data_IF_532457479294
#
_entry.id   IF_532457479294
#
_cell.length_a   1.000
_cell.length_b   1.000
_cell.length_c   1.000
_cell.angle_alpha   90.00
_cell.angle_beta   90.00
_cell.angle_gamma   90.00
#
_symmetry.space_group_name_H-M   'P 1'
#
loop_
_entity.id
_entity.type
_entity.pdbx_description
1 polymer ?
#
# COMPACT_ATOMS: atom_id res chain seq x y z
N UNK A 1 -26.73 18.71 49.73
CA UNK A 1 -26.29 18.03 50.50
C UNK A 1 -25.08 17.53 50.33
N UNK A 2 -24.56 17.38 50.97
CA UNK A 2 -22.76 17.37 50.86
C UNK A 2 -22.52 15.69 51.77
N UNK A 3 -21.41 15.08 51.60
CA UNK A 3 -20.56 14.46 52.12
C UNK A 3 -19.57 13.99 50.99
N UNK A 4 -18.11 14.18 51.40
CA UNK A 4 -17.25 13.97 52.12
C UNK A 4 -16.24 13.07 51.95
N UNK A 5 -15.08 13.63 52.04
CA UNK A 5 -13.89 12.33 51.27
C UNK A 5 -13.57 11.86 52.09
N UNK A 6 -13.08 10.29 52.00
CA UNK A 6 -12.09 10.12 52.41
C UNK A 6 -10.24 9.51 51.87
N UNK A 7 -9.50 10.44 52.65
CA UNK A 7 -7.95 9.93 51.84
C UNK A 7 -7.96 8.63 53.11
N UNK A 8 -7.34 8.00 52.36
CA UNK A 8 -6.42 6.36 53.52
C UNK A 8 -5.04 6.74 53.01
N UNK A 9 -3.96 7.25 53.88
CA UNK A 9 -2.71 7.31 53.75
C UNK A 9 -2.09 6.20 53.90
N UNK A 10 -1.04 5.25 54.10
CA UNK A 10 -0.48 4.49 54.42
C UNK A 10 1.06 4.06 53.93
N UNK A 11 1.76 5.29 54.87
CA UNK A 11 3.28 4.62 55.13
C UNK A 11 3.63 3.17 55.45
N UNK A 12 4.14 2.90 54.32
CA UNK A 12 5.41 1.94 54.90
C UNK A 12 6.59 2.16 54.50
N UNK A 13 7.72 2.54 55.77
CA UNK A 13 8.99 2.77 55.77
C UNK A 13 10.09 1.74 55.10
N UNK A 14 11.00 1.69 54.49
CA UNK A 14 12.29 1.64 54.92
C UNK A 14 12.88 -0.27 54.94
N UNK A 15 13.75 -0.28 54.06
CA UNK A 15 14.89 -1.53 54.62
C UNK A 15 16.14 -1.10 53.47
N UNK A 16 16.85 -0.29 54.06
CA UNK A 16 18.29 -0.53 53.27
C UNK A 16 19.09 -1.71 53.60
N UNK A 17 19.79 -2.59 52.49
CA UNK A 17 20.55 -3.36 52.43
C UNK A 17 21.89 -2.57 51.98
N UNK A 18 22.65 -2.54 52.25
CA UNK A 18 24.02 -2.40 51.82
C UNK A 18 25.00 -3.59 51.68
N UNK A 19 25.17 -4.00 50.10
CA UNK A 19 25.76 -5.01 50.56
C UNK A 19 27.19 -4.06 49.11
N UNK A 20 28.70 -4.06 50.39
CA UNK A 20 29.59 -4.01 49.26
C UNK A 20 30.25 -5.46 49.13
N UNK A 21 30.28 -5.05 48.40
CA UNK A 21 31.26 -6.29 47.82
C UNK A 21 32.87 -6.14 46.48
N UNK A 22 33.47 -6.56 46.97
CA UNK A 22 35.12 -6.47 46.69
C UNK A 22 35.65 -6.17 45.32
N UNK A 23 35.99 -4.87 44.65
CA UNK A 23 37.06 -5.17 42.98
C UNK A 23 37.94 -6.12 43.38
N UNK A 24 37.85 -6.77 42.10
CA UNK A 24 39.04 -7.32 42.04
C UNK A 24 39.08 -7.00 40.19
N UNK A 25 40.48 -6.36 40.21
CA UNK A 25 40.95 -5.87 38.92
C UNK A 25 41.96 -6.46 38.50
N UNK A 26 41.24 -6.89 37.20
CA UNK A 26 42.49 -7.24 36.02
C UNK A 26 42.15 -6.87 34.87
N UNK A 27 43.49 -6.54 34.74
CA UNK A 27 44.14 -5.99 34.12
C UNK A 27 43.63 -6.54 31.97
N UNK A 28 43.43 -6.03 31.45
CA UNK A 28 43.63 -6.80 30.09
C UNK A 28 43.94 -5.22 29.33
N UNK A 29 44.74 -5.60 28.50
CA UNK A 29 45.53 -4.91 27.56
C UNK A 29 44.76 -4.84 26.41
N UNK A 30 44.22 -3.46 25.53
CA UNK A 30 43.54 -3.57 24.79
C UNK A 30 44.66 -3.53 22.93
N UNK A 31 44.42 -5.00 23.00
CA UNK A 31 44.61 -5.31 21.15
C UNK A 31 44.09 -4.70 20.30
N UNK A 32 44.40 -3.37 19.60
CA UNK A 32 43.85 -2.88 18.75
C UNK A 32 43.75 -3.47 17.48
N UNK A 33 42.95 -4.35 17.23
CA UNK A 33 42.58 -4.65 15.81
C UNK A 33 42.12 -3.32 15.08
N UNK A 34 42.54 -2.97 13.63
CA UNK A 34 41.59 -1.99 12.92
C UNK A 34 40.08 -2.57 12.74
N UNK A 35 39.26 -2.42 12.82
CA UNK A 35 37.62 -2.56 12.09
C UNK A 35 37.86 -2.13 10.85
N UNK A 36 37.92 -2.90 9.69
CA UNK A 36 37.63 -2.73 8.60
C UNK A 36 36.08 -1.70 8.74
N UNK A 37 35.82 -0.69 8.57
CA UNK A 37 34.49 -0.18 8.36
C UNK A 37 34.01 -0.42 6.75
N UNK A 38 33.41 -2.27 6.34
CA UNK A 38 33.28 -2.33 5.55
C UNK A 38 31.78 -1.40 5.28
N UNK A 39 31.91 -0.63 4.14
CA UNK A 39 30.98 0.42 3.83
C UNK A 39 29.41 -0.71 3.24
N UNK A 40 28.49 -0.43 4.20
CA UNK A 40 27.46 -1.06 3.67
C UNK A 40 26.84 -0.32 2.72
N UNK A 41 27.25 -1.20 1.52
CA UNK A 41 26.68 -0.81 -0.09
C UNK A 41 25.47 -1.11 0.02
N UNK A 42 24.14 -0.57 -0.42
CA UNK A 42 22.64 -0.94 -0.06
C UNK A 42 22.27 -2.37 -0.59
N UNK A 43 21.91 -3.35 0.27
CA UNK A 43 21.66 -4.08 -0.38
C UNK A 43 20.58 -4.77 -1.64
N UNK A 44 21.39 -5.11 -2.22
CA UNK A 44 21.02 -5.40 -4.21
C UNK A 44 20.05 -6.21 -3.56
N UNK A 45 18.54 -5.86 -4.06
CA UNK A 45 17.26 -5.90 -4.17
C UNK A 45 17.19 -6.56 -5.19
N UNK A 46 18.01 -6.59 -6.04
CA UNK A 46 17.89 -7.24 -7.10
C UNK A 46 18.14 -8.45 -7.49
N UNK A 47 18.25 -9.60 -7.15
CA UNK A 47 18.13 -11.06 -6.91
C UNK A 47 16.71 -11.83 -7.15
N UNK A 48 15.69 -11.30 -7.67
CA UNK A 48 14.68 -12.01 -8.00
C UNK A 48 14.74 -13.21 -9.10
N UNK A 49 15.14 -14.02 -9.27
CA UNK A 49 14.73 -14.41 -10.92
C UNK A 49 13.81 -14.33 -11.67
N UNK A 50 13.82 -13.66 -12.09
CA UNK A 50 12.31 -12.94 -12.85
C UNK A 50 11.93 -14.04 -14.20
N UNK A 51 11.21 -14.44 -14.20
CA UNK A 51 10.51 -15.65 -15.59
C UNK A 51 11.19 -14.87 -16.39
N UNK A 52 11.39 -15.84 -17.77
CA UNK A 52 12.21 -15.41 -19.16
C UNK A 52 11.14 -14.22 -20.12
N UNK A 53 10.26 -14.08 -19.45
CA UNK A 53 8.93 -13.31 -20.13
C UNK A 53 8.58 -12.20 -19.34
N UNK A 54 9.09 -12.10 -18.24
CA UNK A 54 8.69 -10.33 -17.94
C UNK A 54 9.58 -9.46 -18.11
N UNK A 55 9.58 -8.52 -18.94
CA UNK A 55 10.67 -7.13 -19.08
C UNK A 55 9.37 -6.28 -18.96
N UNK A 56 10.39 -5.42 -17.33
CA UNK A 56 9.67 -4.67 -16.51
C UNK A 56 9.46 -3.13 -17.15
N UNK A 57 10.28 -3.02 -18.73
CA UNK A 57 10.24 -2.20 -19.23
C UNK A 57 9.07 -1.92 -19.96
N UNK A 58 8.81 -2.84 -20.51
CA UNK A 58 7.64 -2.81 -21.78
C UNK A 58 6.24 -3.10 -20.81
N UNK A 59 6.03 -3.11 -19.50
CA UNK A 59 4.83 -3.77 -18.70
C UNK A 59 4.66 -2.32 -18.38
N UNK A 60 5.86 -1.44 -17.67
CA UNK A 60 5.47 -0.02 -17.21
C UNK A 60 5.20 0.70 -18.60
N UNK A 61 5.83 0.74 -19.57
CA UNK A 61 5.45 1.46 -20.81
C UNK A 61 3.35 1.22 -21.05
N UNK A 62 3.55 -0.31 -20.94
CA UNK A 62 1.87 -0.49 -20.93
C UNK A 62 1.12 0.04 -20.00
N UNK A 63 1.55 0.01 -18.69
CA UNK A 63 1.12 0.52 -17.91
C UNK A 63 0.82 1.99 -17.68
N UNK A 64 2.19 2.94 -18.19
CA UNK A 64 1.84 4.12 -18.48
C UNK A 64 0.39 4.74 -19.70
N UNK A 65 0.78 4.09 -20.64
CA UNK A 65 -0.23 4.20 -22.00
C UNK A 65 -1.38 3.80 -21.58
N UNK A 66 -1.76 3.51 -20.43
CA UNK A 66 -3.44 3.25 -19.80
C UNK A 66 -3.83 4.29 -19.54
N UNK A 67 -3.13 5.24 -19.17
CA UNK A 67 -3.35 6.75 -18.48
C UNK A 67 -4.58 7.15 -19.61
N UNK A 68 -5.30 7.97 -19.16
CA UNK A 68 -6.36 8.16 -20.12
C UNK A 68 -7.28 7.41 -20.71
N UNK A 69 -7.22 6.50 -20.12
CA UNK A 69 -8.14 5.16 -21.08
C UNK A 69 -10.12 5.77 -20.16
N UNK A 70 -10.78 5.34 -20.55
CA UNK A 70 -11.81 5.04 -19.62
C UNK A 70 -11.91 3.64 -19.44
N UNK A 71 -12.05 3.26 -17.83
CA UNK A 71 -12.91 1.51 -17.40
C UNK A 71 -13.62 0.95 -17.93
N UNK A 72 -13.61 0.05 -18.79
CA UNK A 72 -14.41 -0.70 -19.08
C UNK A 72 -15.41 -1.41 -17.42
N UNK A 73 -16.86 -1.84 -18.01
CA UNK A 73 -17.32 -2.26 -16.49
C UNK A 73 -16.88 -3.76 -16.72
N UNK A 74 -16.63 -4.26 -15.43
CA UNK A 74 -16.49 -5.69 -15.24
C UNK A 74 -17.18 -6.12 -13.94
N UNK A 75 -17.74 -7.32 -14.44
CA UNK A 75 -18.01 -7.79 -12.95
C UNK A 75 -17.47 -8.70 -11.86
N UNK A 76 -17.34 -8.83 -11.18
CA UNK A 76 -16.58 -8.70 -10.10
C UNK A 76 -17.41 -9.46 -8.93
N UNK A 77 -16.71 -9.95 -8.15
CA UNK A 77 -17.66 -10.61 -6.83
C UNK A 77 -16.89 -10.09 -5.61
N UNK A 78 -17.69 -9.77 -4.33
CA UNK A 78 -17.30 -9.12 -3.02
C UNK A 78 -17.11 -10.46 -2.06
N UNK A 79 -16.43 -9.72 -1.32
CA UNK A 79 -16.44 -11.23 -0.27
C UNK A 79 -17.29 -12.16 0.21
N UNK A 80 -18.45 -11.50 0.00
CA UNK A 80 -19.54 -12.50 0.11
C UNK A 80 -20.01 -13.23 -0.52
N UNK A 81 -19.37 -13.25 -1.71
CA UNK A 81 -20.02 -13.84 -3.67
C UNK A 81 -20.89 -13.16 -4.22
N UNK A 82 -21.41 -12.02 -3.55
CA UNK A 82 -22.19 -10.84 -4.22
C UNK A 82 -21.71 -10.48 -5.58
N UNK A 83 -22.46 -10.28 -6.79
CA UNK A 83 -21.75 -10.12 -7.80
C UNK A 83 -22.21 -8.46 -7.77
N UNK A 84 -20.83 -8.09 -8.14
CA UNK A 84 -20.34 -6.33 -8.20
C UNK A 84 -20.12 -6.17 -9.77
N UNK A 85 -20.60 -4.70 -9.85
CA UNK A 85 -19.99 -4.13 -11.31
C UNK A 85 -19.40 -3.08 -10.62
N UNK A 86 -18.35 -2.89 -11.93
CA UNK A 86 -17.06 -1.74 -11.65
C UNK A 86 -17.29 -0.69 -11.58
N UNK A 87 -18.58 -0.81 -12.45
CA UNK A 87 -19.05 0.62 -12.71
C UNK A 87 -20.17 1.45 -11.80
N UNK A 88 -20.06 0.25 -10.55
CA UNK A 88 -20.77 1.14 -9.30
C UNK A 88 -19.75 1.65 -8.29
N UNK A 89 -18.82 2.10 -8.82
CA UNK A 89 -17.69 3.06 -7.68
C UNK A 89 -17.58 4.15 -8.53
N UNK A 90 -18.13 4.63 -9.64
CA UNK A 90 -18.12 5.84 -10.42
C UNK A 90 -19.06 6.79 -9.40
N UNK A 91 -18.56 8.33 -9.79
CA UNK A 91 -19.25 9.16 -9.04
C UNK A 91 -18.41 9.75 -7.96
N UNK A 92 -17.05 9.21 -7.97
CA UNK A 92 -16.30 9.70 -6.99
C UNK A 92 -14.75 8.69 -7.19
N UNK A 93 -13.54 9.80 -7.34
CA UNK A 93 -12.18 8.70 -7.38
C UNK A 93 -12.44 7.52 -6.98
N UNK A 94 -11.25 6.72 -7.80
CA UNK A 94 -11.47 5.18 -7.23
C UNK A 94 -9.86 4.90 -7.16
N UNK A 95 -9.04 4.32 -6.22
CA UNK A 95 -7.88 3.76 -6.10
C UNK A 95 -8.03 2.13 -6.21
N UNK A 96 -7.99 1.45 -7.09
CA UNK A 96 -7.40 0.02 -7.28
C UNK A 96 -6.17 -0.38 -7.63
N UNK A 97 -5.95 -1.28 -6.59
CA UNK A 97 -5.06 -2.11 -5.97
C UNK A 97 -5.62 -3.65 -6.90
N UNK A 98 -4.02 -4.25 -7.54
CA UNK A 98 -4.34 -5.67 -7.70
C UNK A 98 -3.35 -6.61 -6.57
N UNK A 99 -3.62 -7.79 -6.60
CA UNK A 99 -3.03 -8.79 -5.66
C UNK A 99 -3.45 -10.15 -6.15
N UNK A 100 -2.10 -10.99 -5.21
CA UNK A 100 -2.56 -12.35 -5.57
C UNK A 100 -2.53 -12.65 -3.87
N UNK A 101 -3.80 -13.41 -3.74
CA UNK A 101 -3.46 -14.00 -2.03
C UNK A 101 -2.46 -15.06 -1.25
N UNK A 102 -2.10 -15.70 -1.96
CA UNK A 102 -0.71 -16.54 -2.47
C UNK A 102 0.84 -16.09 -1.94
N UNK A 103 0.60 -14.30 -2.08
CA UNK A 103 1.84 -13.76 -2.10
C UNK A 103 2.22 -13.62 -0.28
N UNK A 104 3.23 -13.77 0.07
CA UNK A 104 3.44 -14.01 1.42
C UNK A 104 4.47 -13.30 1.46
N UNK A 105 4.42 -12.50 0.83
CA UNK A 105 5.37 -11.21 1.24
C UNK A 105 5.34 -9.46 0.66
N UNK A 106 4.93 -9.79 -0.81
CA UNK A 106 4.75 -8.42 -1.30
C UNK A 106 3.29 -7.93 -1.25
N UNK A 107 2.73 -8.47 -1.50
CA UNK A 107 1.46 -7.86 -1.47
C UNK A 107 0.75 -7.84 0.27
N UNK A 108 1.32 -8.10 0.57
CA UNK A 108 0.73 -7.71 2.17
C UNK A 108 1.23 -6.60 2.85
N UNK A 109 2.89 -7.05 2.38
CA UNK A 109 3.12 -4.80 2.26
C UNK A 109 2.78 -4.34 1.69
N UNK A 110 2.23 -4.39 0.91
CA UNK A 110 2.15 -3.44 -0.09
C UNK A 110 0.54 -2.59 0.27
N UNK A 111 -0.14 -3.83 0.80
CA UNK A 111 -1.50 -3.22 1.27
C UNK A 111 -1.57 -2.82 2.30
N UNK A 112 -0.42 -3.05 3.18
CA UNK A 112 -0.27 -2.34 4.66
C UNK A 112 0.25 -0.74 4.39
N UNK A 113 0.78 -0.81 3.51
CA UNK A 113 1.45 0.53 2.87
C UNK A 113 0.31 1.14 3.10
N UNK A 114 -0.46 0.87 1.77
CA UNK A 114 -1.46 1.29 0.79
C UNK A 114 -2.51 1.94 1.94
N UNK A 115 -3.03 0.92 3.03
CA UNK A 115 -3.85 1.38 4.17
C UNK A 115 -3.15 2.68 4.98
N UNK A 116 -1.95 2.63 4.88
CA UNK A 116 -1.34 3.64 5.55
C UNK A 116 -1.35 5.03 4.76
N UNK A 117 -1.26 5.00 3.77
CA UNK A 117 -1.69 6.36 2.85
C UNK A 117 -2.94 6.99 2.54
N UNK A 118 -3.98 5.31 2.28
CA UNK A 118 -5.40 5.59 2.69
C UNK A 118 -5.99 6.51 3.89
N UNK A 119 -5.08 6.22 5.26
CA UNK A 119 -5.84 6.78 6.02
C UNK A 119 -5.31 8.34 6.02
N UNK A 120 -4.18 8.56 5.87
CA UNK A 120 -3.78 9.83 5.52
C UNK A 120 -4.55 10.77 4.10
N UNK A 121 -4.80 10.37 3.09
CA UNK A 121 -5.79 11.16 2.25
C UNK A 121 -6.83 11.19 2.71
N UNK A 122 -7.48 10.01 3.29
CA UNK A 122 -8.80 10.49 4.18
C UNK A 122 -8.85 11.39 5.39
N UNK A 123 -7.82 11.51 6.00
CA UNK A 123 -7.82 12.30 6.88
C UNK A 123 -7.83 13.90 6.71
N UNK A 124 -7.25 13.83 5.28
CA UNK A 124 -6.67 15.27 4.52
C UNK A 124 -8.05 15.16 3.37
N UNK A 125 -8.97 14.70 2.88
CA UNK A 125 -9.61 15.24 1.55
C UNK A 125 -10.79 14.43 2.24
N UNK A 126 -11.25 14.01 3.51
CA UNK A 126 -12.34 13.10 3.79
C UNK A 126 -13.07 12.04 3.86
N UNK A 127 -13.46 11.52 4.70
CA UNK A 127 -13.71 10.15 4.95
C UNK A 127 -14.35 9.27 3.72
N UNK A 128 -15.34 10.34 3.05
CA UNK A 128 -15.87 9.46 1.96
C UNK A 128 -15.50 10.22 0.70
N UNK A 129 -14.18 10.43 0.35
CA UNK A 129 -14.17 11.38 -0.48
C UNK A 129 -13.63 10.69 -1.64
N UNK A 130 -13.52 9.20 -1.72
CA UNK A 130 -13.11 8.26 -2.60
C UNK A 130 -13.05 6.84 -2.42
N UNK A 131 -13.01 5.79 -3.25
CA UNK A 131 -13.19 4.52 -2.74
C UNK A 131 -12.07 4.15 -3.36
N UNK A 132 -11.48 2.53 -2.54
CA UNK A 132 -10.59 2.00 -2.63
C UNK A 132 -11.39 0.03 -3.26
N UNK A 133 -10.42 -0.54 -4.16
CA UNK A 133 -10.25 -2.10 -4.43
C UNK A 133 -9.63 -2.59 -4.42
N UNK A 134 -9.60 -3.59 -4.14
CA UNK A 134 -8.28 -4.36 -4.25
C UNK A 134 -8.42 -5.73 -4.68
N UNK A 135 -8.25 -6.18 -6.26
CA UNK A 135 -8.82 -7.43 -6.88
C UNK A 135 -7.68 -8.28 -7.20
N UNK A 136 -8.11 -9.39 -6.40
CA UNK A 136 -7.46 -10.71 -6.80
C UNK A 136 -7.26 -11.06 -8.23
N UNK A 137 -5.83 -11.26 -8.85
CA UNK A 137 -5.86 -11.25 -9.91
C UNK A 137 -5.61 -12.66 -10.45
N UNK A 138 -5.05 -14.05 -9.19
CA UNK A 138 -5.08 -15.03 -9.53
C UNK A 138 -6.01 -15.72 -9.92
N UNK A 139 -6.82 -16.02 -10.95
CA UNK A 139 -8.51 -16.20 -10.63
C UNK A 139 -8.87 -17.77 -10.24
N UNK A 140 -7.46 -18.60 -10.07
CA UNK A 140 -8.03 -19.82 -10.08
C UNK A 140 -7.94 -20.11 -8.36
N UNK A 141 -7.44 -19.06 -7.58
CA UNK A 141 -7.04 -19.02 -6.17
C UNK A 141 -8.01 -17.82 -5.13
N UNK A 142 -8.18 -16.78 -5.81
CA UNK A 142 -8.29 -15.58 -5.25
C UNK A 142 -9.92 -15.30 -5.58
N UNK A 143 -10.39 -16.87 -4.96
CA UNK A 143 -12.29 -16.47 -4.50
C UNK A 143 -12.68 -14.84 -3.25
N UNK A 144 -14.01 -15.23 -3.21
CA UNK A 144 -14.72 -14.25 -2.06
C UNK A 144 -13.97 -14.97 -1.05
N UNK A 145 -13.64 -16.17 -0.45
CA UNK A 145 -13.25 -16.52 0.43
C UNK A 145 -11.74 -16.31 0.62
N UNK A 146 -11.05 -16.71 0.30
CA UNK A 146 -9.59 -16.12 -0.15
C UNK A 146 -9.50 -14.62 0.30
N UNK A 147 -10.08 -13.51 -0.74
CA UNK A 147 -10.38 -12.51 -0.90
C UNK A 147 -10.55 -11.57 1.24
N UNK A 148 -11.59 -12.61 1.09
CA UNK A 148 -11.97 -12.03 2.90
C UNK A 148 -11.02 -12.49 4.04
N UNK A 149 -10.27 -13.91 3.73
CA UNK A 149 -8.98 -14.30 4.47
C UNK A 149 -7.95 -13.28 4.59
N UNK A 150 -7.88 -12.70 3.15
CA UNK A 150 -6.67 -11.94 2.81
C UNK A 150 -7.00 -10.57 3.55
N UNK A 151 -8.15 -9.69 3.43
CA UNK A 151 -8.42 -8.61 4.27
C UNK A 151 -8.16 -8.63 5.93
N UNK A 152 -8.20 -9.71 6.21
CA UNK A 152 -8.63 -10.08 7.43
C UNK A 152 -7.28 -9.89 8.10
N UNK A 153 -6.13 -11.01 7.51
CA UNK A 153 -4.95 -11.08 7.32
C UNK A 153 -4.26 -9.95 7.85
N UNK A 154 -4.59 -8.95 6.90
CA UNK A 154 -4.31 -7.50 6.76
C UNK A 154 -4.38 -6.45 7.59
N UNK A 155 -5.54 -6.61 8.34
CA UNK A 155 -6.36 -5.75 9.00
C UNK A 155 -6.64 -4.90 8.60
N UNK A 156 -6.85 -4.53 7.08
CA UNK A 156 -7.72 -3.32 6.19
C UNK A 156 -9.05 -3.69 6.71
N UNK A 157 -10.09 -3.02 7.49
CA UNK A 157 -11.11 -3.11 7.63
C UNK A 157 -11.58 -1.66 7.37
N UNK A 158 -11.58 -0.93 6.46
CA UNK A 158 -11.58 0.98 6.62
C UNK A 158 -12.94 0.77 5.38
N UNK A 159 -13.43 2.31 5.91
CA UNK A 159 -15.22 1.88 5.42
C UNK A 159 -14.93 2.43 3.66
N UNK A 160 -15.52 1.75 2.69
CA UNK A 160 -15.12 2.17 1.07
C UNK A 160 -14.09 1.51 0.74
N UNK A 161 -13.58 0.75 1.19
CA UNK A 161 -12.53 -0.18 0.80
C UNK A 161 -12.75 -1.59 1.16
N UNK A 162 -12.89 -2.14 -0.77
CA UNK A 162 -13.52 -3.45 -0.63
C UNK A 162 -12.50 -4.55 -1.39
N UNK A 163 -12.88 -5.23 -1.00
CA UNK A 163 -11.70 -6.56 -1.49
C UNK A 163 -12.07 -7.49 -2.48
N UNK A 164 -12.13 -7.67 -3.83
CA UNK A 164 -13.22 -7.84 -4.89
C UNK A 164 -11.77 -9.56 -5.45
N UNK A 165 -13.12 -10.68 -5.98
CA UNK A 165 -12.41 -11.38 -6.93
C UNK A 165 -12.79 -11.34 -8.17
N UNK A 166 -12.28 -12.00 -9.05
CA UNK A 166 -12.65 -12.02 -10.76
C UNK A 166 -13.10 -13.41 -10.92
N UNK A 167 -13.39 -13.45 -11.94
CA UNK A 167 -13.35 -14.74 -13.44
C UNK A 167 -12.41 -13.82 -14.19
N UNK A 168 -11.60 -14.90 -14.87
CA UNK A 168 -10.61 -15.38 -15.77
C UNK A 168 -10.80 -14.19 -17.07
N UNK A 169 -11.91 -14.21 -17.52
CA UNK A 169 -12.62 -12.94 -18.57
C UNK A 169 -12.45 -12.09 -18.11
N UNK A 170 -12.77 -11.29 -16.65
CA UNK A 170 -13.41 -10.22 -16.30
C UNK A 170 -11.75 -9.85 -15.73
N UNK A 171 -10.94 -10.07 -15.48
CA UNK A 171 -9.44 -10.13 -14.70
C UNK A 171 -9.21 -10.02 -16.04
N UNK A 172 -9.05 -10.59 -17.12
CA UNK A 172 -8.38 -10.39 -18.13
C UNK A 172 -8.55 -9.07 -19.34
N UNK A 173 -10.07 -8.33 -19.07
CA UNK A 173 -10.64 -7.23 -19.64
C UNK A 173 -9.64 -6.34 -18.84
N UNK A 174 -9.20 -6.22 -17.15
CA UNK A 174 -9.11 -5.29 -16.15
C UNK A 174 -8.45 -5.48 -16.63
N UNK A 175 -7.36 -6.05 -16.53
CA UNK A 175 -5.85 -6.14 -16.72
C UNK A 175 -5.70 -5.22 -17.85
N UNK A 176 -5.94 -5.55 -19.40
CA UNK A 176 -5.99 -5.08 -20.77
C UNK A 176 -5.43 -3.27 -20.45
N UNK A 177 -6.97 -3.28 -20.14
CA UNK A 177 -7.60 -2.15 -19.61
C UNK A 177 -6.74 -0.80 -19.00
N UNK A 178 -6.10 -1.39 -17.39
CA UNK A 178 -5.61 -0.80 -16.39
C UNK A 178 -4.28 -0.92 -17.03
N UNK A 179 -3.84 -1.61 -18.37
CA UNK A 179 -2.22 -1.85 -18.16
C UNK A 179 -1.35 -2.58 -17.97
N UNK A 180 -1.89 -3.26 -17.20
CA UNK A 180 -1.58 -4.55 -15.97
C UNK A 180 -1.70 -5.69 -16.71
N UNK A 181 0.16 -6.02 -16.81
CA UNK A 181 1.06 -7.48 -17.23
C UNK A 181 1.28 -7.92 -15.78
N UNK A 182 1.21 -9.66 -16.28
CA UNK A 182 1.69 -10.27 -15.25
C UNK A 182 1.42 -11.21 -16.01
N UNK A 183 3.06 -12.60 -15.44
CA UNK A 183 3.29 -13.82 -15.73
C UNK A 183 3.48 -14.59 -14.72
N UNK A 184 2.80 -16.25 -15.00
CA UNK A 184 3.12 -17.12 -13.97
C UNK A 184 5.03 -17.20 -14.49
N UNK A 185 5.46 -17.61 -12.62
CA UNK A 185 7.16 -17.62 -12.54
C UNK A 185 6.73 -18.85 -11.40
N UNK A 186 7.74 -19.32 -11.19
CA UNK A 186 8.21 -20.47 -10.46
C UNK A 186 8.35 -20.12 -9.10
N UNK A 187 8.07 -18.28 -8.39
CA UNK A 187 7.88 -17.74 -7.30
C UNK A 187 6.44 -17.37 -7.02
N UNK A 188 5.61 -17.89 -8.24
CA UNK A 188 3.91 -16.67 -8.45
C UNK A 188 4.08 -16.24 -9.23
N UNK A 189 3.97 -15.03 -9.33
CA UNK A 189 3.85 -14.13 -10.34
C UNK A 189 5.03 -12.84 -10.99
N UNK A 190 5.39 -12.40 -12.16
CA UNK A 190 6.08 -11.82 -11.95
C UNK A 190 5.00 -10.49 -13.08
N UNK A 191 5.09 -9.35 -12.22
CA UNK A 191 4.14 -8.08 -12.60
C UNK A 191 4.96 -6.57 -11.74
N UNK A 192 4.56 -5.55 -12.34
CA UNK A 192 4.73 -4.61 -11.92
C UNK A 192 3.88 -4.10 -10.24
N UNK A 193 4.39 -3.65 -9.35
CA UNK A 193 3.89 -3.09 -8.46
C UNK A 193 2.87 -1.76 -8.81
N UNK A 194 1.67 -1.98 -9.22
CA UNK A 194 1.09 -0.84 -9.52
C UNK A 194 -0.38 -0.80 -8.96
N UNK A 195 -0.75 0.81 -8.21
CA UNK A 195 -1.68 1.15 -8.16
C UNK A 195 -2.30 2.07 -8.93
N UNK A 196 -3.91 2.07 -9.43
CA UNK A 196 -4.27 2.90 -10.50
C UNK A 196 -5.28 3.45 -9.73
N UNK A 197 -5.22 4.96 -10.02
CA UNK A 197 -5.90 6.06 -9.87
C UNK A 197 -7.21 6.70 -10.68
N UNK A 198 -8.37 6.13 -10.61
CA UNK A 198 -9.54 6.47 -11.30
C UNK A 198 -10.32 7.90 -11.11
N UNK A 199 -10.48 8.63 -11.86
CA UNK A 199 -11.40 9.71 -11.83
C UNK A 199 -13.03 9.32 -11.64
N UNK A 200 -13.91 10.34 -11.13
CA UNK A 200 -15.55 10.09 -10.71
C UNK A 200 -16.28 9.44 -12.03
N UNK A 201 -15.65 9.73 -13.18
CA UNK A 201 -15.98 9.40 -14.27
C UNK A 201 -15.88 7.96 -15.00
N UNK A 202 -14.57 7.32 -14.34
CA UNK A 202 -14.02 5.77 -14.63
C UNK A 202 -12.71 6.17 -15.50
N UNK A 203 -11.98 7.29 -15.57
CA UNK A 203 -11.09 7.45 -16.71
C UNK A 203 -10.18 7.47 -15.63
N UNK A 204 -8.72 6.52 -16.48
CA UNK A 204 -7.16 6.32 -15.43
C UNK A 204 -6.54 7.71 -15.45
N UNK A 205 -6.85 7.81 -14.62
CA UNK A 205 -6.15 9.17 -13.96
C UNK A 205 -4.39 9.54 -13.73
N UNK A 206 -4.15 8.00 -12.38
CA UNK A 206 -2.41 8.64 -12.52
C UNK A 206 -2.16 6.67 -12.27
N UNK A 207 -1.31 6.07 -12.37
CA UNK A 207 -0.47 5.23 -12.02
C UNK A 207 0.48 5.52 -11.12
N UNK A 208 0.89 4.50 -10.24
CA UNK A 208 1.42 4.66 -8.73
C UNK A 208 2.46 3.52 -8.60
N UNK A 209 3.58 3.51 -8.72
CA UNK A 209 4.42 2.28 -8.57
C UNK A 209 5.06 2.07 -7.65
N UNK A 210 5.64 0.80 -7.02
CA UNK A 210 6.41 0.65 -5.75
C UNK A 210 5.31 -0.69 -4.97
N UNK A 211 6.45 -1.15 -4.06
CA UNK A 211 6.21 -1.64 -2.95
C UNK A 211 5.64 -0.73 -1.73
N UNK A 212 6.40 -0.18 -1.33
CA UNK A 212 6.62 1.27 -0.90
C UNK A 212 6.64 2.63 -1.58
N UNK A 213 5.81 3.14 -1.60
CA UNK A 213 5.62 4.44 -2.19
C UNK A 213 5.09 5.90 -1.40
N UNK A 214 6.16 7.13 -1.94
CA UNK A 214 5.81 7.92 -1.46
C UNK A 214 4.19 8.53 -1.29
N UNK A 215 3.97 8.52 -0.05
CA UNK A 215 2.68 9.15 0.52
C UNK A 215 2.29 10.42 -0.52
N UNK A 216 2.47 11.60 -1.31
CA UNK A 216 2.04 12.19 -2.40
C UNK A 216 1.74 11.70 -3.51
N UNK A 217 2.67 10.55 -3.76
CA UNK A 217 2.36 10.31 -4.81
C UNK A 217 0.85 9.96 -5.42
N UNK A 218 0.36 9.36 -4.22
CA UNK A 218 -1.22 8.89 -4.34
C UNK A 218 -1.82 10.08 -3.47
N UNK A 219 -1.68 10.69 -2.86
CA UNK A 219 -2.62 12.00 -1.92
C UNK A 219 -2.92 13.20 -2.71
N UNK A 220 -1.74 13.19 -3.48
CA UNK A 220 -1.93 14.51 -4.50
C UNK A 220 -2.97 14.21 -5.96
N UNK A 221 -2.70 13.50 -6.40
CA UNK A 221 -3.83 12.94 -7.56
C UNK A 221 -5.17 13.08 -7.03
N UNK A 222 -5.34 12.17 -5.69
CA UNK A 222 -6.70 12.25 -5.16
C UNK A 222 -6.75 13.31 -4.87
N UNK A 223 -6.48 14.53 -4.66
CA UNK A 223 -6.57 16.16 -3.84
C UNK A 223 -6.96 16.62 -5.02
N UNK A 224 -6.33 16.52 -6.28
CA UNK A 224 -6.70 17.06 -7.13
C UNK A 224 -8.35 16.47 -7.95
N UNK A 225 -8.63 15.11 -7.80
CA UNK A 225 -9.87 15.14 -8.46
C UNK A 225 -10.62 15.62 -7.49
N UNK A 226 -10.91 15.81 -6.33
CA UNK A 226 -11.76 15.68 -5.12
C UNK A 226 -12.34 16.99 -5.29
N UNK A 227 -11.00 18.11 -5.57
CA UNK A 227 -11.22 19.13 -4.97
C UNK A 227 -10.90 20.44 -6.50
N UNK A 228 -10.90 19.49 -7.48
CA UNK A 228 -10.49 20.37 -8.65
C UNK A 228 -9.32 20.63 -8.49
N UNK A 229 -8.65 21.38 -9.67
CA UNK A 229 -6.90 22.09 -9.66
C UNK A 229 -7.16 23.30 -8.91
N UNK A 230 -6.45 23.18 -7.91
CA UNK A 230 -6.52 24.57 -7.46
C UNK A 230 -5.45 25.52 -7.90
N UNK A 231 -6.11 26.86 -8.19
CA UNK A 231 -5.69 28.14 -9.72
C UNK A 231 -4.86 28.75 -8.81
N UNK A 232 -3.42 27.72 -8.52
CA UNK A 232 -2.87 28.65 -7.12
C UNK A 232 -1.28 27.85 -8.04
N UNK A 233 -1.03 26.67 -7.99
CA UNK A 233 0.01 25.83 -7.54
C UNK A 233 0.35 25.89 -9.18
N UNK A 234 0.36 26.05 -9.97
CA UNK A 234 1.04 26.65 -11.42
C UNK A 234 2.31 27.66 -11.63
N UNK A 235 2.16 28.30 -10.54
CA UNK A 235 3.19 29.52 -10.48
C UNK A 235 4.27 28.92 -10.63
N UNK A 236 4.90 27.78 -10.82
CA UNK A 236 6.24 27.11 -11.43
C UNK A 236 6.49 27.19 -12.78
N UNK A 237 5.05 26.88 -13.44
CA UNK A 237 5.70 26.31 -14.79
C UNK A 237 5.69 27.91 -15.67
N UNK A 238 5.43 28.80 -15.17
CA UNK A 238 5.81 29.92 -15.71
C UNK A 238 6.48 30.73 -15.82
N UNK A 239 7.79 30.50 -15.15
CA UNK A 239 9.15 31.07 -14.61
C UNK A 239 10.09 30.01 -15.47
N UNK A 240 9.87 29.21 -16.13
CA UNK A 240 10.38 28.06 -17.21
C UNK A 240 10.37 28.33 -18.28
N UNK A 241 9.33 29.24 -18.79
CA UNK A 241 9.59 29.70 -20.22
C UNK A 241 9.87 31.17 -20.79
N UNK A 242 10.50 31.69 -20.10
CA UNK A 242 11.06 33.04 -20.59
C UNK A 242 13.20 33.13 -20.33
N UNK A 243 13.86 32.28 -20.69
CA UNK A 243 15.15 32.11 -21.18
C UNK A 243 15.19 32.40 -22.71
#
# INVERSE_FOLDING_TARGET
MSWSRVIVQTCVAGLFLNITSASAATSHTPSSTPVDHASHAPADHANHVRGPDFDEKAALATSQAAIGRMLEDVTLRDRSGKTVQLANYRGKPLVISVIYTSCYHICPTTTKHLAKVVQTARAALGEDSFRVVTIGFDTAKDNPEAMRSFARQQGVELPGWEFLSADAASMARLAKNIGFLYFASPKGFDHLMQTTVVDANGKIYRQVYGMTFDTPLLVEPLKELVFGEQPGESIFAGLLGKV
#
